data_IF_524838998479
#
_entry.id   IF_524838998479
#
_cell.length_a   1.000
_cell.length_b   1.000
_cell.length_c   1.000
_cell.angle_alpha   90.00
_cell.angle_beta   90.00
_cell.angle_gamma   90.00
#
_symmetry.space_group_name_H-M   'P 1'
#
loop_
_entity.id
_entity.type
_entity.pdbx_description
1 polymer ?
#
# COMPACT_ATOMS: atom_id res chain seq x y z
N UNK A 1 -3.15 -29.66 -16.12
CA UNK A 1 -3.82 -28.35 -17.01
C UNK A 1 -4.36 -27.37 -15.92
N UNK A 2 -3.97 -26.57 -15.81
CA UNK A 2 -4.67 -25.87 -15.38
C UNK A 2 -5.68 -25.52 -16.41
N UNK A 3 -6.91 -25.36 -16.45
CA UNK A 3 -8.15 -25.11 -16.61
C UNK A 3 -8.77 -23.43 -17.14
N UNK A 4 -9.74 -23.57 -18.48
CA UNK A 4 -9.78 -21.33 -17.95
C UNK A 4 -10.66 -21.03 -17.09
N UNK A 5 -9.54 -19.90 -16.66
CA UNK A 5 -10.33 -19.16 -15.81
C UNK A 5 -11.23 -18.12 -16.25
N UNK A 6 -12.40 -18.09 -15.20
CA UNK A 6 -13.18 -16.82 -16.07
C UNK A 6 -13.36 -16.19 -15.87
N UNK A 7 -13.48 -15.03 -16.76
CA UNK A 7 -13.53 -13.19 -16.03
C UNK A 7 -14.81 -13.34 -15.19
N UNK A 8 -14.53 -12.91 -14.09
CA UNK A 8 -15.24 -11.79 -12.96
C UNK A 8 -14.37 -10.85 -11.94
N UNK A 9 -14.98 -9.78 -12.01
CA UNK A 9 -14.84 -8.47 -11.62
C UNK A 9 -14.36 -8.33 -10.47
N UNK A 10 -13.36 -9.16 -9.99
CA UNK A 10 -12.58 -8.82 -8.49
C UNK A 10 -11.34 -10.07 -8.64
N UNK A 11 -10.22 -9.38 -7.96
CA UNK A 11 -9.22 -9.59 -7.80
C UNK A 11 -8.60 -10.96 -7.19
N UNK A 12 -8.17 -11.46 -7.97
CA UNK A 12 -7.36 -13.18 -7.51
C UNK A 12 -6.27 -12.03 -6.19
N UNK A 13 -6.64 -11.83 -5.50
CA UNK A 13 -5.53 -11.71 -3.98
C UNK A 13 -5.13 -12.90 -2.79
N UNK A 14 -3.85 -12.63 -2.85
CA UNK A 14 -2.74 -13.36 -1.75
C UNK A 14 -2.17 -12.62 -1.02
N UNK A 15 -1.82 -12.82 0.14
CA UNK A 15 -1.46 -11.78 1.75
C UNK A 15 -0.28 -11.46 1.25
N UNK A 16 0.34 -11.57 -0.25
CA UNK A 16 1.95 -11.81 0.06
C UNK A 16 1.33 -10.63 -1.17
N UNK A 17 0.21 -10.28 -1.88
CA UNK A 17 -0.06 -9.26 -3.07
C UNK A 17 -1.06 -8.59 -2.93
N UNK A 18 -0.66 -6.91 -3.17
CA UNK A 18 -1.43 -5.81 -3.27
C UNK A 18 -1.75 -5.71 -4.48
N UNK A 19 -3.22 -5.25 -4.83
CA UNK A 19 -3.92 -4.91 -5.95
C UNK A 19 -4.58 -3.37 -5.71
N UNK A 20 -3.88 -2.68 -6.74
CA UNK A 20 -4.10 -1.14 -6.69
C UNK A 20 -5.50 -1.00 -8.16
N UNK A 21 -6.45 -0.51 -8.30
CA UNK A 21 -6.69 -0.08 -9.30
C UNK A 21 -7.52 1.61 -9.52
N UNK A 22 -7.10 1.99 -10.54
CA UNK A 22 -7.81 3.13 -10.84
C UNK A 22 -7.83 3.88 -12.44
N UNK A 23 -8.43 4.31 -12.90
CA UNK A 23 -9.18 4.54 -13.97
C UNK A 23 -9.32 3.37 -14.92
N UNK A 24 -9.66 2.28 -14.40
CA UNK A 24 -9.81 1.06 -14.94
C UNK A 24 -7.98 0.43 -15.07
N UNK A 25 -7.26 0.49 -14.61
CA UNK A 25 -5.85 -0.29 -15.01
C UNK A 25 -5.86 -0.63 -13.61
N UNK A 26 -4.95 -1.80 -13.63
CA UNK A 26 -4.55 -2.63 -12.57
C UNK A 26 -2.96 -2.48 -12.45
N UNK A 27 -2.82 -2.38 -11.24
CA UNK A 27 -1.32 -2.53 -10.73
C UNK A 27 -1.44 -3.48 -9.21
N UNK A 28 -0.19 -4.55 -9.43
CA UNK A 28 -0.11 -5.11 -8.76
C UNK A 28 1.22 -5.42 -7.74
N UNK A 29 1.11 -5.51 -7.07
CA UNK A 29 2.50 -5.06 -5.94
C UNK A 29 2.76 -6.23 -4.92
N UNK A 30 4.01 -7.38 -4.79
CA UNK A 30 4.45 -7.77 -3.99
C UNK A 30 4.68 -7.15 -2.84
N UNK A 31 4.13 -7.45 -1.69
CA UNK A 31 4.33 -6.77 -0.07
C UNK A 31 4.79 -7.93 0.36
N UNK A 32 5.45 -7.11 1.57
CA UNK A 32 5.69 -7.73 2.43
C UNK A 32 4.88 -7.23 4.13
N UNK A 33 3.87 -8.17 4.93
CA UNK A 33 3.17 -7.36 5.46
C UNK A 33 3.97 -6.34 6.71
N UNK A 34 3.24 -5.64 7.49
CA UNK A 34 3.91 -5.21 8.72
C UNK A 34 2.35 -4.60 9.76
N UNK A 35 2.13 -6.19 10.65
CA UNK A 35 0.98 -6.23 10.90
C UNK A 35 0.97 -5.86 12.56
N UNK A 36 2.60 -6.55 13.37
CA UNK A 36 2.83 -6.02 14.10
C UNK A 36 3.28 -4.42 14.48
N UNK A 37 3.49 -4.03 15.58
CA UNK A 37 4.21 -3.04 16.39
C UNK A 37 5.29 -2.88 15.63
N UNK A 38 6.35 -4.14 16.19
CA UNK A 38 7.74 -4.11 15.96
C UNK A 38 8.10 -3.97 14.29
N UNK A 39 7.36 -4.85 13.70
CA UNK A 39 7.37 -4.32 12.10
C UNK A 39 7.55 -3.39 11.73
N UNK A 40 6.32 -2.87 12.14
CA UNK A 40 5.60 -1.38 11.03
C UNK A 40 6.88 -0.02 11.85
N UNK A 41 7.50 -0.34 13.44
CA UNK A 41 8.48 0.56 13.55
C UNK A 41 9.83 0.22 12.75
N UNK A 42 9.74 -0.78 12.24
CA UNK A 42 11.41 -0.96 11.18
C UNK A 42 10.65 -1.04 10.11
N UNK A 43 9.88 -1.22 9.62
CA UNK A 43 9.50 -1.08 7.81
C UNK A 43 10.15 -1.53 7.39
N UNK A 44 11.13 -0.04 6.10
CA UNK A 44 11.98 -0.49 5.25
C UNK A 44 13.44 0.21 5.37
N UNK A 45 13.49 0.69 6.70
CA UNK A 45 14.79 0.38 7.44
C UNK A 45 16.23 0.03 6.77
N UNK A 46 17.35 0.86 6.14
CA UNK A 46 18.55 -0.56 6.06
C UNK A 46 18.47 -0.89 4.88
N UNK A 47 17.37 -0.99 3.94
CA UNK A 47 17.00 -1.37 2.87
C UNK A 47 17.60 -0.35 1.48
N UNK A 48 18.70 -0.90 1.02
CA UNK A 48 19.28 -0.05 -0.04
C UNK A 48 18.10 -0.59 -1.27
N UNK A 49 17.65 -0.93 -1.58
CA UNK A 49 16.74 -1.12 -3.12
C UNK A 49 15.41 -2.25 -2.59
N UNK A 50 14.87 -2.01 -3.94
CA UNK A 50 13.12 -3.19 -3.80
C UNK A 50 13.43 -2.92 -4.95
N UNK A 51 12.73 -4.16 -5.82
CA UNK A 51 12.19 -4.33 -7.13
C UNK A 51 11.04 -3.25 -7.57
N UNK A 52 10.91 -3.10 -8.80
CA UNK A 52 9.68 -2.03 -8.60
C UNK A 52 8.41 -2.77 -8.76
N UNK A 53 7.99 -4.40 -8.84
CA UNK A 53 6.95 -4.70 -8.60
C UNK A 53 6.88 -5.04 -6.86
N UNK A 54 7.38 -4.43 -6.15
CA UNK A 54 7.72 -4.68 -4.85
C UNK A 54 7.17 -3.33 -3.96
N UNK A 55 6.51 -3.64 -2.42
CA UNK A 55 6.33 -3.26 -1.34
C UNK A 55 6.17 -3.48 0.07
N UNK A 56 6.19 -2.64 0.53
CA UNK A 56 5.86 -2.97 2.26
C UNK A 56 4.00 -2.61 2.39
N UNK A 57 3.05 -3.29 3.44
CA UNK A 57 2.11 -2.95 3.57
C UNK A 57 1.61 -2.93 4.95
N UNK A 58 1.39 -1.56 5.10
CA UNK A 58 1.28 -1.64 6.66
C UNK A 58 -0.02 -1.94 7.16
N UNK A 59 -0.40 -2.56 7.91
CA UNK A 59 -1.89 -2.87 8.25
C UNK A 59 -2.29 -2.97 9.70
N UNK A 60 -3.34 -1.85 10.20
CA UNK A 60 -3.56 -1.46 11.39
C UNK A 60 -4.93 -2.27 12.24
N UNK A 61 -5.09 -2.61 13.32
CA UNK A 61 -5.81 -3.49 13.82
C UNK A 61 -7.37 -2.66 13.44
N UNK A 62 -6.92 -1.39 13.76
CA UNK A 62 -8.53 -0.34 13.61
C UNK A 62 -8.03 0.89 13.10
N UNK A 63 -8.84 1.51 12.15
CA UNK A 63 -8.61 3.05 11.72
C UNK A 63 -7.68 3.95 12.69
N UNK A 64 -7.06 4.30 12.23
CA UNK A 64 -6.45 6.03 12.93
C UNK A 64 -5.73 6.47 12.55
N UNK A 65 -5.22 7.70 12.88
CA UNK A 65 -4.46 8.82 12.18
C UNK A 65 -2.79 8.06 12.69
N UNK A 66 -2.08 8.28 11.57
CA UNK A 66 -0.57 7.58 11.42
C UNK A 66 0.51 8.61 11.31
N UNK A 67 1.72 8.68 11.78
CA UNK A 67 2.36 9.47 10.91
C UNK A 67 4.03 8.30 10.77
N UNK A 68 4.45 8.57 9.22
CA UNK A 68 5.40 8.03 8.65
C UNK A 68 7.03 8.89 9.00
N UNK A 69 8.15 8.52 9.12
CA UNK A 69 9.24 9.10 8.44
C UNK A 69 10.22 8.37 7.60
N UNK A 70 11.38 8.87 7.09
CA UNK A 70 12.18 8.13 6.57
C UNK A 70 13.40 7.68 7.17
N UNK A 71 13.26 7.65 8.65
CA UNK A 71 14.26 7.49 9.74
C UNK A 71 14.98 5.96 8.71
N UNK A 72 16.40 6.00 9.12
CA UNK A 72 17.44 5.44 8.19
C UNK A 72 16.71 4.35 7.03
N UNK A 73 16.23 5.07 6.28
CA UNK A 73 15.74 4.56 5.14
C UNK A 73 16.27 5.24 3.89
N UNK A 74 17.41 4.83 3.49
CA UNK A 74 18.03 5.63 2.26
C UNK A 74 17.03 5.34 0.85
N UNK A 75 16.13 4.20 0.21
CA UNK A 75 15.60 4.57 -0.36
C UNK A 75 14.25 5.78 -0.46
N UNK A 76 14.18 6.14 -1.66
CA UNK A 76 13.30 6.97 -2.00
C UNK A 76 11.93 6.45 -1.89
N UNK A 77 10.87 6.45 -0.98
CA UNK A 77 9.43 5.42 -1.48
C UNK A 77 8.45 6.61 -1.76
N UNK A 78 7.05 6.43 -2.34
CA UNK A 78 5.88 6.87 -2.34
C UNK A 78 5.01 6.04 -1.43
N UNK A 79 4.61 6.56 -0.10
CA UNK A 79 3.65 6.81 0.56
C UNK A 79 2.10 6.63 0.07
N UNK A 80 1.49 5.37 0.21
CA UNK A 80 -0.22 5.81 -0.16
C UNK A 80 -0.94 5.02 1.14
N UNK A 81 -1.37 6.28 1.44
CA UNK A 81 -2.37 6.12 3.18
C UNK A 81 -3.86 5.98 2.53
N UNK A 82 -4.32 4.82 3.06
CA UNK A 82 -5.33 4.15 2.71
C UNK A 82 -6.76 3.79 4.10
N UNK A 83 -8.03 3.76 3.49
CA UNK A 83 -8.81 4.09 4.45
C UNK A 83 -9.11 2.48 4.59
N UNK A 84 -10.09 2.46 5.80
CA UNK A 84 -10.49 1.06 5.91
C UNK A 84 -11.47 0.43 4.97
N UNK A 85 -12.03 1.05 3.89
CA UNK A 85 -12.75 0.19 3.17
C UNK A 85 -11.89 0.07 1.70
N UNK A 86 -10.28 0.80 1.47
CA UNK A 86 -9.25 0.36 0.43
C UNK A 86 -9.32 1.58 -0.39
N UNK A 87 -9.51 2.48 0.25
CA UNK A 87 -9.37 3.89 -0.62
C UNK A 87 -8.17 4.32 -0.32
N UNK A 88 -7.60 4.97 -1.48
CA UNK A 88 -6.54 5.59 -1.27
C UNK A 88 -6.90 6.78 -0.77
N UNK A 89 -6.16 7.76 0.44
CA UNK A 89 -7.00 8.93 0.61
C UNK A 89 -5.98 10.17 0.62
N UNK A 90 -4.90 9.56 0.83
CA UNK A 90 -3.23 10.72 0.44
C UNK A 90 -2.34 10.02 0.22
N UNK A 91 -1.41 10.72 -0.75
CA UNK A 91 -0.31 9.97 -1.59
C UNK A 91 0.98 10.78 -0.75
N UNK A 92 2.09 10.39 -0.03
CA UNK A 92 3.14 11.14 0.16
C UNK A 92 4.01 10.46 -0.87
N UNK A 93 4.30 11.41 -1.98
CA UNK A 93 5.40 10.89 -3.50
C UNK A 93 6.74 11.50 -2.94
N UNK A 94 7.53 10.82 -3.31
CA UNK A 94 9.21 11.26 -3.68
C UNK A 94 9.58 11.57 -2.04
N UNK A 95 9.32 10.60 -1.00
CA UNK A 95 9.86 10.67 0.15
C UNK A 95 11.22 10.86 0.48
N UNK A 96 11.72 11.80 1.19
CA UNK A 96 13.03 12.19 1.48
C UNK A 96 13.91 11.09 2.14
N UNK A 97 15.00 10.35 1.52
CA UNK A 97 15.50 9.31 2.04
C UNK A 97 16.14 9.76 3.32
N UNK A 98 16.26 9.09 4.18
CA UNK A 98 16.30 9.25 5.93
C UNK A 98 16.32 10.88 6.51
N UNK A 99 15.02 11.02 6.20
CA UNK A 99 14.21 12.67 6.62
C UNK A 99 13.38 11.98 7.89
N UNK A 100 13.65 12.89 9.24
CA UNK A 100 12.76 12.65 10.23
C UNK A 100 11.75 12.73 10.41
N UNK A 101 11.31 13.89 9.48
CA UNK A 101 9.95 14.48 9.28
C UNK A 101 8.90 14.13 9.14
N UNK A 102 7.74 13.88 10.38
CA UNK A 102 6.85 13.52 10.16
C UNK A 102 6.17 13.55 8.77
N UNK A 103 5.66 12.55 8.24
CA UNK A 103 4.42 12.53 7.39
C UNK A 103 2.77 12.36 7.70
N UNK A 104 2.18 12.70 7.96
CA UNK A 104 1.01 12.20 8.61
C UNK A 104 0.41 12.29 7.90
N UNK A 105 -0.90 10.95 7.76
CA UNK A 105 -2.21 10.33 7.34
C UNK A 105 -3.08 11.76 7.05
N UNK A 106 -3.46 12.70 7.74
CA UNK A 106 -4.20 13.59 7.96
C UNK A 106 -5.50 13.12 8.46
N UNK A 107 -5.59 12.24 8.15
CA UNK A 107 -6.61 11.68 8.90
C UNK A 107 -6.98 9.95 8.90
N UNK A 108 -8.09 9.37 9.64
CA UNK A 108 -7.72 8.07 10.25
C UNK A 108 -7.77 6.91 8.96
N UNK A 109 -6.49 5.96 8.64
CA UNK A 109 -6.33 5.19 7.91
C UNK A 109 -6.32 3.69 8.46
N UNK A 110 -6.11 2.52 7.92
CA UNK A 110 -6.34 1.23 8.34
C UNK A 110 -4.66 0.81 7.34
N UNK A 111 -4.31 1.49 5.81
CA UNK A 111 -3.23 0.62 5.59
C UNK A 111 -2.50 1.56 4.87
N UNK A 112 -1.41 1.61 5.13
CA UNK A 112 -0.24 2.10 4.26
C UNK A 112 0.42 1.10 3.10
N UNK A 113 0.38 1.71 2.07
CA UNK A 113 1.11 0.91 1.26
C UNK A 113 2.58 1.76 0.97
N UNK A 114 4.05 1.40 1.27
CA UNK A 114 5.20 2.17 0.73
C UNK A 114 5.59 1.58 -0.74
N UNK A 115 5.89 1.68 -1.62
CA UNK A 115 6.67 1.79 -2.54
C UNK A 115 7.71 2.39 -3.57
N UNK A 116 8.60 1.98 -4.54
CA UNK A 116 9.57 3.01 -4.95
C UNK A 116 8.86 3.90 -5.24
N UNK A 117 9.66 5.52 -5.50
CA UNK A 117 9.56 6.93 -5.20
C UNK A 117 9.51 6.72 -6.95
N UNK A 118 8.29 7.84 -7.06
CA UNK A 118 7.69 8.23 -8.14
C UNK A 118 6.68 7.18 -9.13
N UNK A 119 6.62 5.89 -8.73
CA UNK A 119 5.99 4.79 -9.04
C UNK A 119 4.20 5.45 -8.91
N UNK A 120 3.47 6.11 -8.11
CA UNK A 120 2.51 6.48 -7.88
C UNK A 120 2.41 7.20 -8.93
N UNK A 121 2.96 8.19 -9.05
CA UNK A 121 2.67 9.32 -10.31
C UNK A 121 2.81 8.48 -12.01
N UNK A 122 3.72 7.86 -11.59
CA UNK A 122 3.49 6.57 -13.00
C UNK A 122 2.62 6.08 -13.22
N UNK A 123 1.95 5.21 -12.28
CA UNK A 123 0.58 4.29 -12.49
C UNK A 123 -0.42 5.06 -11.90
N UNK A 124 -0.56 6.74 -12.40
CA UNK A 124 -1.72 7.12 -11.69
C UNK A 124 -2.37 6.97 -10.10
N UNK A 125 -1.71 6.66 -9.67
CA UNK A 125 -2.03 5.90 -7.95
C UNK A 125 -2.28 7.21 -7.45
N UNK A 126 -3.59 7.94 -7.24
CA UNK A 126 -3.59 8.90 -6.38
C UNK A 126 -4.35 8.94 -5.38
N UNK A 127 -5.53 9.79 -4.86
CA UNK A 127 -6.51 9.79 -4.07
C UNK A 127 -7.72 9.06 -4.88
N UNK A 128 -8.89 8.56 -4.29
CA UNK A 128 -9.58 7.74 -5.11
C UNK A 128 -9.16 6.39 -5.87
N UNK A 129 -7.76 6.37 -5.78
CA UNK A 129 -7.42 4.64 -6.40
C UNK A 129 -7.95 3.68 -5.17
N UNK A 130 -8.02 2.55 -5.21
CA UNK A 130 -8.56 1.26 -4.95
C UNK A 130 -7.68 0.25 -4.13
N UNK A 131 -7.73 -0.33 -3.18
CA UNK A 131 -6.39 -1.19 -3.17
C UNK A 131 -7.63 -2.12 -2.95
N UNK A 132 -7.35 -3.66 -3.01
CA UNK A 132 -7.76 -5.44 -2.63
C UNK A 132 -6.44 -5.82 -2.14
N UNK A 133 -7.01 -6.45 -1.28
CA UNK A 133 -6.15 -7.15 0.12
C UNK A 133 -7.16 -7.86 0.57
N UNK A 134 -6.86 -8.99 1.12
CA UNK A 134 -7.57 -10.39 1.90
C UNK A 134 -7.69 -9.38 3.37
N UNK A 135 -6.67 -8.63 3.71
CA UNK A 135 -7.21 -7.98 5.13
C UNK A 135 -8.02 -6.78 5.34
N UNK A 136 -8.82 -6.51 3.84
CA UNK A 136 -9.98 -5.70 3.84
C UNK A 136 -10.86 -6.44 4.17
N UNK A 137 -12.07 -5.88 4.63
CA UNK A 137 -13.61 -6.51 5.19
C UNK A 137 -14.25 -6.69 4.19
N UNK A 138 -14.60 -7.83 3.47
CA UNK A 138 -14.92 -7.56 2.33
C UNK A 138 -16.41 -7.16 2.13
N UNK A 139 -16.96 -6.88 3.59
CA UNK A 139 -18.36 -6.24 3.54
C UNK A 139 -17.90 -4.83 3.14
N UNK A 140 -17.07 -4.01 3.51
CA UNK A 140 -16.65 -2.79 3.36
C UNK A 140 -15.51 -2.35 2.00
N UNK A 141 -15.29 -3.69 0.93
CA UNK A 141 -13.80 -3.58 0.24
C UNK A 141 -14.40 -2.65 -1.10
N UNK A 142 -14.35 -1.43 -1.36
CA UNK A 142 -14.95 -0.69 -2.44
C UNK A 142 -14.51 -1.53 -3.85
N UNK A 143 -12.84 -2.11 -3.60
CA UNK A 143 -12.81 -3.18 -4.67
C UNK A 143 -12.34 -4.85 -3.79
N UNK A 144 -13.13 -5.11 -3.97
CA UNK A 144 -13.54 -6.90 -3.25
C UNK A 144 -12.45 -8.11 -4.22
N UNK A 145 -11.75 -8.74 -3.41
CA UNK A 145 -11.28 -9.70 -3.32
C UNK A 145 -12.10 -10.86 -3.94
N UNK A 146 -11.72 -11.76 -4.69
CA UNK A 146 -12.86 -13.36 -5.25
C UNK A 146 -12.12 -14.03 -4.94
#
# INVERSE_FOLDING_TARGET
MPGPVRAGEGAQCSEDVAILRTDGKLAQFRVEIADDPDERAQGLMGRESMPTGAGMLFVYPTPREVAFWMHDTPLPLDMLFIDEAGRVVKVAAQTRPNDDTPIPSDMPVRFVLEINAGLAARLGLGPGAQLAHPAIDPARAVFPCK
#
